data_IF_779094129989
#
_entry.id   IF_779094129989
#
_cell.length_a   1.000
_cell.length_b   1.000
_cell.length_c   1.000
_cell.angle_alpha   90.00
_cell.angle_beta   90.00
_cell.angle_gamma   90.00
#
_symmetry.space_group_name_H-M   'P 1'
#
loop_
_entity.id
_entity.type
_entity.pdbx_description
1 polymer ?
#
# COMPACT_ATOMS: atom_id res chain seq x y z
N UNK A 1 -14.15 -0.30 -3.34
CA UNK A 1 -13.06 -0.47 -2.82
C UNK A 1 -12.32 -0.85 -1.45
N UNK A 2 -12.04 -2.33 -1.55
CA UNK A 2 -11.57 -2.01 0.12
C UNK A 2 -10.50 -1.65 0.51
N UNK A 3 -10.70 -1.05 1.76
CA UNK A 3 -9.76 -0.54 2.09
C UNK A 3 -8.51 -1.04 2.66
N UNK A 4 -7.01 -0.44 3.05
CA UNK A 4 -6.25 -1.20 3.69
C UNK A 4 -6.36 -2.17 5.07
N UNK A 5 -7.12 -1.11 5.72
CA UNK A 5 -8.18 -1.97 7.17
C UNK A 5 -8.48 -3.58 6.66
N UNK A 6 -9.01 -3.50 5.85
CA UNK A 6 -9.87 -4.98 4.79
C UNK A 6 -9.21 -5.84 4.69
N UNK A 7 -8.16 -5.47 3.82
CA UNK A 7 -7.09 -6.51 3.55
C UNK A 7 -5.57 -7.17 3.79
N UNK A 8 -5.48 -5.95 5.28
CA UNK A 8 -4.15 -6.44 5.46
C UNK A 8 -4.48 -6.33 7.07
N UNK A 9 -5.31 -5.25 7.32
CA UNK A 9 -5.03 -5.44 9.39
C UNK A 9 -6.49 -6.26 9.82
N UNK A 10 -7.41 -6.54 9.10
CA UNK A 10 -8.10 -7.55 9.63
C UNK A 10 -8.17 -8.92 9.59
N UNK A 11 -6.95 -9.32 8.58
CA UNK A 11 -6.48 -11.01 8.14
C UNK A 11 -5.48 -10.98 8.75
N UNK A 12 -4.40 -10.16 9.26
CA UNK A 12 -3.33 -10.23 10.24
C UNK A 12 -3.35 -9.65 11.63
N UNK A 13 -2.99 -11.20 12.25
CA UNK A 13 -3.07 -10.54 13.90
C UNK A 13 -2.00 -10.72 14.25
N UNK A 14 -1.19 -9.38 14.68
CA UNK A 14 -0.04 -8.94 14.98
C UNK A 14 0.25 -9.21 16.28
N UNK A 15 1.41 -10.07 16.71
CA UNK A 15 1.80 -10.41 18.21
C UNK A 15 2.32 -8.82 18.68
N UNK A 16 2.73 -7.99 18.14
CA UNK A 16 3.26 -6.33 18.83
C UNK A 16 3.28 -5.69 17.52
N UNK A 17 3.91 -4.60 18.57
CA UNK A 17 4.05 -3.01 17.35
C UNK A 17 5.03 -3.19 16.46
N UNK A 18 6.16 -3.88 16.50
CA UNK A 18 7.05 -4.16 15.54
C UNK A 18 6.69 -4.93 14.37
N UNK A 19 6.31 -6.26 14.46
CA UNK A 19 5.30 -6.57 13.35
C UNK A 19 4.40 -6.16 12.78
N UNK A 20 3.49 -5.36 13.54
CA UNK A 20 2.64 -4.58 12.56
C UNK A 20 3.22 -3.73 11.60
N UNK A 21 4.55 -3.07 12.27
CA UNK A 21 5.18 -2.35 11.56
C UNK A 21 6.17 -2.32 10.83
N UNK A 22 6.22 -3.85 10.81
CA UNK A 22 7.03 -4.80 9.65
C UNK A 22 6.07 -5.02 8.41
N UNK A 23 4.87 -5.79 8.70
CA UNK A 23 3.75 -6.23 8.32
C UNK A 23 2.93 -4.85 7.38
N UNK A 24 2.70 -3.73 7.66
CA UNK A 24 2.28 -2.44 7.21
C UNK A 24 3.87 -1.85 6.18
N UNK A 25 4.92 -2.04 6.34
CA UNK A 25 5.94 -1.37 5.70
C UNK A 25 6.04 -2.16 4.39
N UNK A 26 6.17 -3.51 4.49
CA UNK A 26 5.80 -4.49 3.13
C UNK A 26 4.74 -4.47 2.32
N UNK A 27 3.27 -4.50 2.78
CA UNK A 27 2.19 -3.83 2.30
C UNK A 27 2.60 -2.54 0.99
N UNK A 28 2.53 -1.48 2.06
CA UNK A 28 2.88 -0.52 1.49
C UNK A 28 4.20 -0.52 0.24
N UNK A 29 5.04 -1.00 0.26
CA UNK A 29 5.81 -1.30 -0.64
C UNK A 29 5.73 -2.13 -1.35
N UNK A 30 5.36 -3.25 -1.17
CA UNK A 30 4.60 -4.56 -2.44
C UNK A 30 3.46 -4.16 -3.25
N UNK A 31 2.67 -4.04 -1.91
CA UNK A 31 1.18 -3.69 -2.55
C UNK A 31 0.77 -2.20 -2.99
N UNK A 32 0.97 -1.49 -1.97
CA UNK A 32 -0.41 0.50 -2.34
C UNK A 32 0.77 0.68 -3.47
N UNK A 33 2.30 0.67 -3.21
CA UNK A 33 3.05 1.59 -4.19
C UNK A 33 3.40 1.05 -5.71
N UNK A 34 2.97 -0.38 -5.73
CA UNK A 34 3.35 -1.19 -6.99
C UNK A 34 2.36 -1.75 -7.39
N UNK A 35 0.97 -1.93 -7.27
CA UNK A 35 -0.37 -2.61 -7.54
C UNK A 35 -1.50 -1.66 -7.53
N UNK A 36 -1.48 -1.08 -6.64
CA UNK A 36 -2.42 -0.42 -6.18
C UNK A 36 -2.74 1.03 -7.02
N UNK A 37 -3.80 1.00 -8.29
CA UNK A 37 -4.42 2.28 -8.63
C UNK A 37 -4.91 3.19 -8.25
N UNK A 38 -4.83 4.87 -7.79
CA UNK A 38 -5.36 6.22 -7.48
C UNK A 38 -6.31 6.64 -8.66
N UNK A 39 -7.28 6.71 -8.35
CA UNK A 39 -8.18 7.45 -8.78
C UNK A 39 -7.39 9.18 -8.85
N UNK A 40 -7.28 9.50 -7.74
CA UNK A 40 -6.21 10.77 -7.42
C UNK A 40 -5.17 11.05 -8.38
N UNK A 41 -4.70 9.41 -8.71
CA UNK A 41 -3.50 9.60 -9.45
C UNK A 41 -3.57 9.67 -10.83
N UNK A 42 -5.11 9.48 -11.33
CA UNK A 42 -5.54 9.34 -12.74
C UNK A 42 -5.18 7.34 -12.92
N UNK A 43 -6.13 7.11 -12.16
CA UNK A 43 -5.43 5.29 -12.11
C UNK A 43 -4.37 4.76 -11.84
N UNK A 44 -3.27 5.95 -11.91
CA UNK A 44 -1.87 5.27 -11.98
C UNK A 44 -1.37 4.84 -10.17
N UNK A 45 -0.49 3.89 -10.20
CA UNK A 45 0.05 3.84 -9.01
C UNK A 45 1.18 4.93 -8.41
N UNK A 46 1.30 4.94 -7.35
CA UNK A 46 2.32 5.68 -6.83
C UNK A 46 3.38 5.76 -7.55
N UNK A 47 4.35 4.67 -7.94
CA UNK A 47 5.14 4.68 -8.35
C UNK A 47 5.41 5.28 -9.50
N UNK A 48 4.28 4.39 -11.06
CA UNK A 48 4.07 4.95 -12.11
C UNK A 48 3.43 6.28 -11.97
N UNK A 49 3.05 7.04 -11.51
CA UNK A 49 2.71 8.78 -10.87
C UNK A 49 3.97 9.45 -10.84
N UNK A 50 4.91 8.80 -9.72
CA UNK A 50 6.40 9.59 -9.75
C UNK A 50 7.26 9.18 -11.01
N UNK A 51 7.13 8.13 -11.45
CA UNK A 51 8.22 8.25 -12.99
C UNK A 51 7.65 8.87 -14.06
N UNK A 52 5.91 9.17 -14.39
CA UNK A 52 5.50 9.74 -14.97
C UNK A 52 5.71 11.68 -14.96
N UNK A 53 5.68 12.33 -13.87
CA UNK A 53 5.51 13.29 -13.60
C UNK A 53 6.69 13.46 -12.44
N UNK A 54 7.29 13.13 -12.10
CA UNK A 54 8.84 13.57 -10.90
C UNK A 54 9.83 13.39 -11.52
N UNK A 55 10.57 12.72 -12.66
CA UNK A 55 11.30 12.77 -13.64
C UNK A 55 12.14 13.70 -13.82
#
# INVERSE_FOLDING_TARGET
>A
MRTLKEEEIYLNDYEDIADANACIGHFIEQVYNQKRPHSALGYLTPIEFEKEYLS
#
